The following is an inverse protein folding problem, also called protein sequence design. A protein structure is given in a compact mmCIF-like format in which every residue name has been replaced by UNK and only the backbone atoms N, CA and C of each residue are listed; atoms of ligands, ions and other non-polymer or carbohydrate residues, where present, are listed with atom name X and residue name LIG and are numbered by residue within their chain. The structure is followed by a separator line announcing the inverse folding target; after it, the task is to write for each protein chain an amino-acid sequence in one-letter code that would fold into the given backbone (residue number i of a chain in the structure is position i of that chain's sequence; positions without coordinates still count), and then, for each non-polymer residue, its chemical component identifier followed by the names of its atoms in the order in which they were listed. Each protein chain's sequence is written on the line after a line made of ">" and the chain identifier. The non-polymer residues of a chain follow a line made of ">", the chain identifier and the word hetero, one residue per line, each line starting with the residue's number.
data_IF_053514654442
#
_entry.id   IF_053514654442
#
_cell.length_a   1.000
_cell.length_b   1.000
_cell.length_c   1.000
_cell.angle_alpha   90.00
_cell.angle_beta   90.00
_cell.angle_gamma   90.00
#
_symmetry.space_group_name_H-M   'P 1'
#
loop_
_entity.id
_entity.type
_entity.pdbx_description
1 polymer ?
#
# COMPACT_ATOMS: atom_id res chain seq x y z
N UNK A 1 10.09 2.23 -71.98
CA UNK A 1 8.96 2.02 -70.81
C UNK A 1 9.11 2.55 -69.13
N UNK A 2 8.80 3.96 -68.87
CA UNK A 2 9.50 4.17 -67.53
C UNK A 2 8.72 3.72 -66.86
N UNK A 3 8.89 2.75 -65.97
CA UNK A 3 8.83 2.22 -64.56
C UNK A 3 8.43 3.10 -63.41
N UNK A 4 7.03 3.77 -63.74
CA UNK A 4 6.69 4.57 -62.28
C UNK A 4 6.89 3.70 -60.92
N UNK A 5 8.42 4.24 -60.07
CA UNK A 5 8.03 3.73 -58.61
C UNK A 5 7.32 3.95 -58.07
N UNK A 6 6.21 3.25 -57.14
CA UNK A 6 5.36 3.50 -56.64
C UNK A 6 5.80 3.06 -55.18
N UNK A 7 6.34 4.32 -54.57
CA UNK A 7 6.71 3.89 -53.27
C UNK A 7 5.69 3.59 -52.11
N UNK A 8 5.02 2.25 -52.20
CA UNK A 8 4.09 1.57 -51.36
C UNK A 8 4.61 1.58 -50.41
N UNK A 9 4.36 2.57 -49.92
CA UNK A 9 4.61 2.43 -47.71
C UNK A 9 3.55 1.47 -47.71
N UNK A 10 4.16 0.31 -46.74
CA UNK A 10 3.27 -0.19 -45.85
C UNK A 10 3.03 -0.19 -44.32
N UNK A 11 2.01 0.56 -44.69
CA UNK A 11 1.23 1.73 -43.31
C UNK A 11 1.10 0.72 -42.57
N UNK A 12 0.45 -0.74 -42.52
CA UNK A 12 0.35 -1.78 -41.73
C UNK A 12 1.24 -2.33 -40.76
N UNK A 13 2.67 -2.35 -40.87
CA UNK A 13 3.47 -3.05 -40.58
C UNK A 13 4.27 -1.84 -39.39
N UNK A 14 3.80 -0.65 -39.56
CA UNK A 14 3.98 0.32 -38.30
C UNK A 14 3.58 -0.04 -36.86
N UNK A 15 2.96 -0.47 -37.30
CA UNK A 15 2.12 -0.39 -35.53
C UNK A 15 2.85 -1.66 -34.71
N UNK A 16 2.77 -2.68 -35.56
CA UNK A 16 3.45 -3.87 -35.03
C UNK A 16 5.62 -3.29 -34.73
N UNK A 17 5.68 -2.69 -35.14
CA UNK A 17 7.15 -2.16 -35.05
C UNK A 17 7.09 -1.44 -33.76
N UNK A 18 6.28 -0.43 -34.16
CA UNK A 18 6.25 0.41 -32.32
C UNK A 18 5.89 -0.66 -31.20
N UNK A 19 5.06 -1.21 -31.68
CA UNK A 19 5.12 -1.89 -30.10
C UNK A 19 6.35 -3.19 -30.10
N UNK A 20 6.49 -3.50 -31.11
CA UNK A 20 8.01 -4.26 -30.67
C UNK A 20 8.89 -3.48 -29.87
N UNK A 21 9.24 -2.44 -30.63
CA UNK A 21 10.05 -1.31 -29.57
C UNK A 21 9.72 -1.26 -28.75
N UNK A 22 8.24 -0.88 -27.83
CA UNK A 22 7.78 -0.48 -26.46
C UNK A 22 7.95 -1.90 -25.95
N UNK A 23 7.95 -3.04 -26.18
CA UNK A 23 8.39 -4.35 -25.44
C UNK A 23 9.25 -4.63 -25.01
N UNK A 24 10.31 -4.19 -26.22
CA UNK A 24 12.28 -4.74 -26.01
C UNK A 24 12.50 -2.88 -24.88
N UNK A 25 11.42 -2.29 -25.20
CA UNK A 25 12.28 -0.70 -24.02
C UNK A 25 11.45 -1.21 -22.61
N UNK A 26 10.42 -1.19 -22.64
CA UNK A 26 9.99 -1.87 -21.37
C UNK A 26 10.54 -3.17 -20.39
N UNK A 27 11.34 -3.99 -21.64
CA UNK A 27 11.85 -5.48 -21.05
C UNK A 27 13.28 -4.95 -20.46
N UNK A 28 13.46 -3.95 -21.07
CA UNK A 28 15.27 -3.39 -20.83
C UNK A 28 15.32 -2.74 -19.67
N UNK A 29 13.96 -1.90 -18.87
CA UNK A 29 14.23 -1.24 -18.24
C UNK A 29 13.10 -1.81 -16.62
N UNK A 30 12.91 -3.27 -16.75
CA UNK A 30 11.94 -4.02 -15.70
C UNK A 30 10.40 -3.33 -16.00
N UNK A 31 9.82 -3.00 -16.95
CA UNK A 31 8.50 -2.24 -16.84
C UNK A 31 7.67 -3.26 -18.21
N UNK A 32 6.58 -3.91 -17.68
CA UNK A 32 5.65 -4.36 -18.19
C UNK A 32 5.25 -3.60 -19.34
N UNK A 33 4.62 -3.83 -20.80
CA UNK A 33 4.25 -3.05 -22.05
C UNK A 33 2.87 -2.35 -21.72
N UNK A 34 1.90 -2.78 -20.67
CA UNK A 34 1.02 -2.87 -20.53
C UNK A 34 0.68 -1.78 -19.87
N UNK A 35 1.88 -1.61 -18.44
CA UNK A 35 2.40 -0.95 -17.91
C UNK A 35 2.58 0.37 -18.12
N UNK A 36 3.77 0.60 -19.31
CA UNK A 36 4.56 1.16 -19.85
C UNK A 36 3.68 2.34 -20.60
N UNK A 37 2.85 1.70 -21.54
CA UNK A 37 1.53 1.99 -22.70
C UNK A 37 0.69 2.66 -22.00
N UNK A 38 -0.05 1.98 -20.30
CA UNK A 38 -0.67 2.13 -19.95
C UNK A 38 -2.34 1.19 -20.61
N UNK A 39 -2.14 0.25 -21.46
CA UNK A 39 -2.90 -0.16 -21.89
C UNK A 39 -3.06 -1.35 -21.55
N UNK A 40 -4.39 -1.72 -20.88
CA UNK A 40 -4.57 -3.27 -20.27
C UNK A 40 -5.90 -3.75 -21.48
N UNK A 41 -5.38 -4.57 -22.42
CA UNK A 41 -6.13 -5.56 -23.32
C UNK A 41 -6.50 -6.70 -22.45
N UNK A 42 -5.76 -7.37 -21.74
CA UNK A 42 -5.27 -8.56 -20.94
C UNK A 42 -6.46 -8.89 -20.25
N UNK A 43 -7.02 -10.05 -19.54
CA UNK A 43 -7.85 -10.85 -19.11
C UNK A 43 -7.50 -10.33 -17.12
N UNK A 44 -8.04 -9.83 -16.52
CA UNK A 44 -8.00 -9.51 -14.95
C UNK A 44 -6.52 -10.29 -14.51
N UNK A 45 -6.38 -11.49 -14.47
CA UNK A 45 -5.45 -12.42 -13.92
C UNK A 45 -3.78 -12.13 -14.89
N UNK A 46 -3.79 -11.65 -15.85
CA UNK A 46 -2.62 -11.41 -16.59
C UNK A 46 -2.40 -9.85 -16.63
N UNK A 47 -3.37 -8.95 -16.13
CA UNK A 47 -3.21 -7.59 -15.74
C UNK A 47 -2.92 -7.49 -14.65
N UNK A 48 -3.20 -8.03 -12.99
CA UNK A 48 -2.66 -8.24 -12.31
C UNK A 48 -1.22 -8.89 -12.39
N UNK A 49 -1.40 -9.66 -12.91
CA UNK A 49 0.14 -10.31 -13.07
C UNK A 49 1.23 -9.16 -13.57
N UNK A 50 0.97 -8.32 -14.47
CA UNK A 50 1.85 -7.62 -15.12
C UNK A 50 2.23 -6.25 -13.64
N UNK A 51 0.87 -6.12 -13.44
CA UNK A 51 1.17 -5.40 -12.06
C UNK A 51 2.19 -5.49 -11.02
N UNK A 52 1.72 -6.56 -10.92
CA UNK A 52 2.79 -7.35 -9.24
C UNK A 52 4.44 -7.42 -10.01
N UNK A 53 4.57 -8.02 -11.17
CA UNK A 53 6.13 -8.00 -12.04
C UNK A 53 6.55 -6.10 -12.19
N UNK A 54 5.74 -5.35 -12.18
CA UNK A 54 6.37 -4.43 -12.14
C UNK A 54 6.37 -4.00 -10.54
N UNK A 55 5.57 -4.39 -9.52
CA UNK A 55 5.67 -3.61 -8.42
C UNK A 55 6.83 -4.82 -7.66
N UNK A 56 7.37 -5.81 -8.01
CA UNK A 56 8.70 -6.45 -7.45
C UNK A 56 9.91 -5.52 -8.28
N UNK A 57 10.30 -4.95 -8.78
CA UNK A 57 11.02 -3.81 -9.77
C UNK A 57 10.69 -2.52 -8.93
N UNK A 58 9.79 -2.14 -8.43
CA UNK A 58 9.99 -0.83 -7.50
C UNK A 58 10.38 -0.91 -6.42
N UNK A 59 9.43 -2.69 -5.83
CA UNK A 59 10.19 -2.49 -4.20
C UNK A 59 11.24 -2.70 -4.21
N UNK A 60 12.39 -3.61 -5.41
CA UNK A 60 13.67 -3.53 -5.34
C UNK A 60 14.50 -2.09 -5.16
N UNK A 61 14.25 -1.68 -6.22
CA UNK A 61 14.53 -0.09 -6.24
C UNK A 61 14.43 0.84 -4.98
N UNK A 62 13.44 0.39 -4.48
CA UNK A 62 13.61 1.26 -2.87
C UNK A 62 13.53 0.67 -2.26
N UNK A 63 13.90 -0.41 -1.87
CA UNK A 63 14.81 -0.86 -0.98
C UNK A 63 16.53 -0.39 -0.96
N UNK A 64 16.71 -0.30 -2.43
CA UNK A 64 18.39 -0.29 -2.44
C UNK A 64 18.20 1.62 -1.92
N UNK A 65 17.33 2.17 -2.68
CA UNK A 65 17.05 3.54 -2.20
C UNK A 65 17.01 3.65 -0.75
N UNK A 66 16.25 3.30 0.28
CA UNK A 66 16.13 2.91 1.43
C UNK A 66 17.38 2.51 2.26
N UNK A 67 18.39 1.96 1.47
CA UNK A 67 19.52 1.69 2.58
C UNK A 67 21.01 2.38 1.93
N UNK A 68 20.74 3.13 0.69
CA UNK A 68 22.19 3.89 0.45
C UNK A 68 21.14 5.52 1.17
N UNK A 69 20.68 6.01 0.92
CA UNK A 69 19.87 6.94 1.31
C UNK A 69 19.43 7.31 3.00
N UNK A 70 18.44 6.82 3.15
CA UNK A 70 17.18 6.66 4.74
C UNK A 70 17.92 6.48 5.11
N UNK A 71 18.57 5.52 5.71
CA UNK A 71 18.56 4.09 6.63
C UNK A 71 20.20 5.24 7.10
N UNK A 72 21.49 5.61 6.05
CA UNK A 72 22.49 5.72 6.49
C UNK A 72 22.42 7.43 7.56
N UNK A 73 21.37 8.23 6.39
CA UNK A 73 20.33 9.39 7.38
C UNK A 73 20.07 9.46 9.03
N UNK A 74 19.37 8.06 9.01
CA UNK A 74 18.45 7.80 10.33
C UNK A 74 19.43 7.42 11.28
N UNK A 75 20.47 6.66 11.06
CA UNK A 75 21.47 6.33 12.35
C UNK A 75 22.19 7.32 12.51
N UNK A 76 23.02 8.12 11.61
CA UNK A 76 23.40 9.45 12.30
C UNK A 76 22.52 9.82 13.12
N UNK A 77 21.22 10.57 12.58
CA UNK A 77 20.61 11.36 13.41
C UNK A 77 19.88 11.10 14.72
N UNK A 78 19.89 9.02 14.75
CA UNK A 78 19.61 8.74 16.07
C UNK A 78 21.04 9.08 16.65
N UNK A 79 22.06 8.88 16.46
CA UNK A 79 23.43 8.62 17.22
C UNK A 79 24.03 10.16 17.34
N UNK A 80 23.39 11.28 17.15
CA UNK A 80 23.42 12.48 17.22
C UNK A 80 22.60 13.37 18.07
N UNK A 81 21.39 12.16 18.54
CA UNK A 81 20.01 12.74 19.57
C UNK A 81 20.37 12.08 20.94
N UNK A 82 21.37 10.78 20.24
CA UNK A 82 21.48 9.87 22.20
C UNK A 82 22.98 10.58 22.42
N UNK A 83 23.80 10.52 21.93
CA UNK A 83 24.93 11.58 22.18
C UNK A 83 24.63 12.48 22.70
N UNK A 84 23.35 13.35 22.32
CA UNK A 84 23.06 14.74 22.74
C UNK A 84 22.55 14.33 24.34
N UNK A 85 21.72 13.39 24.42
CA UNK A 85 20.80 13.13 25.73
C UNK A 85 18.99 13.34 25.47
N UNK A 86 19.02 13.66 24.07
CA UNK A 86 17.37 13.27 23.83
C UNK A 86 17.14 12.14 24.15
N UNK A 87 17.52 11.03 23.52
CA UNK A 87 17.02 9.50 23.25
C UNK A 87 18.28 8.82 24.67
N UNK A 88 17.11 8.48 25.43
CA UNK A 88 17.99 7.28 26.18
C UNK A 88 17.93 5.84 25.68
N UNK A 89 19.10 5.45 25.08
CA UNK A 89 19.22 4.21 24.69
C UNK A 89 20.66 3.33 25.26
N UNK A 90 20.46 2.98 26.05
CA UNK A 90 21.49 1.87 26.98
C UNK A 90 22.23 1.24 25.55
N UNK A 91 23.30 0.80 25.98
CA UNK A 91 24.13 0.05 25.41
C UNK A 91 24.78 0.34 23.81
N UNK A 92 24.18 1.64 23.64
CA UNK A 92 23.85 2.22 21.90
C UNK A 92 25.32 2.27 21.77
N UNK A 93 25.83 2.99 22.29
CA UNK A 93 27.76 3.02 21.99
C UNK A 93 28.50 1.78 22.09
N UNK A 94 28.07 0.74 22.96
CA UNK A 94 28.80 -0.42 23.51
C UNK A 94 29.23 -1.46 22.89
N UNK A 95 27.69 -1.56 22.23
CA UNK A 95 27.95 -2.83 21.16
C UNK A 95 27.21 -2.75 19.63
N UNK A 96 27.95 -2.96 18.64
CA UNK A 96 27.21 -2.84 17.69
C UNK A 96 25.97 -3.93 17.22
N UNK A 97 25.73 -4.54 18.01
CA UNK A 97 24.53 -5.88 17.76
C UNK A 97 23.55 -4.49 18.29
N UNK A 98 23.69 -3.59 19.57
CA UNK A 98 22.59 -3.76 20.08
C UNK A 98 22.29 -2.15 19.69
N UNK A 99 22.90 -1.01 18.67
CA UNK A 99 22.84 -0.34 17.86
C UNK A 99 22.17 -0.78 16.66
N UNK A 100 22.53 -1.86 15.78
CA UNK A 100 21.74 -2.23 14.80
C UNK A 100 20.21 -2.57 15.90
N UNK A 101 19.86 -3.03 16.95
CA UNK A 101 18.72 -3.12 17.11
C UNK A 101 17.93 -1.86 17.05
N UNK A 102 18.42 -0.96 17.62
CA UNK A 102 17.63 0.50 17.72
C UNK A 102 17.61 1.34 16.69
N UNK A 103 18.35 1.19 15.33
CA UNK A 103 18.41 1.49 14.06
C UNK A 103 17.62 0.92 13.81
N UNK A 104 16.89 -0.32 13.99
CA UNK A 104 16.08 -1.20 13.35
C UNK A 104 15.13 -0.21 13.27
N UNK A 105 14.48 0.05 11.74
CA UNK A 105 13.15 0.53 11.10
C UNK A 105 12.81 -0.09 10.16
N UNK A 106 11.49 0.44 9.69
CA UNK A 106 10.94 -0.10 8.94
C UNK A 106 10.57 1.10 7.75
N UNK A 107 10.70 1.14 6.56
CA UNK A 107 10.30 2.15 5.50
C UNK A 107 9.33 1.54 4.75
N UNK A 108 7.93 2.46 5.68
CA UNK A 108 6.84 3.09 4.65
C UNK A 108 7.17 3.18 3.33
N UNK A 109 6.59 2.77 1.66
CA UNK A 109 6.49 3.39 0.92
C UNK A 109 4.93 3.48 0.84
N UNK A 110 4.59 3.92 -0.59
CA UNK A 110 3.48 3.94 -1.46
C UNK A 110 2.40 2.41 -1.03
N UNK A 111 1.41 2.30 -0.67
CA UNK A 111 0.94 0.88 -0.99
C UNK A 111 0.88 0.56 -3.01
N UNK A 112 0.78 -0.63 -3.02
CA UNK A 112 0.11 -1.30 -4.38
C UNK A 112 -1.43 -1.03 -4.57
N UNK A 113 -2.29 -0.46 -5.36
CA UNK A 113 -3.28 -0.45 -5.59
C UNK A 113 -4.40 -1.65 -5.91
N UNK A 114 -5.26 -1.79 -5.22
CA UNK A 114 -6.29 -2.87 -5.28
C UNK A 114 -7.01 -3.56 -6.23
N UNK A 115 -6.84 -4.38 -7.04
CA UNK A 115 -8.15 -4.39 -7.61
C UNK A 115 -8.87 -5.22 -7.30
N UNK A 116 -8.84 -5.91 -6.16
CA UNK A 116 -10.28 -6.78 -5.93
C UNK A 116 -9.93 -6.76 -4.02
N UNK A 117 -10.64 -5.72 -3.19
CA UNK A 117 -10.16 -4.97 -2.11
C UNK A 117 -10.83 -6.36 -1.08
N UNK A 118 -11.96 -6.76 -1.40
CA UNK A 118 -12.89 -7.65 -0.74
C UNK A 118 -11.91 -8.98 -0.28
N UNK A 119 -11.29 -9.99 -1.55
CA UNK A 119 -10.44 -10.64 -1.98
C UNK A 119 -9.49 -10.44 -1.19
N UNK A 120 -8.35 -9.33 -1.22
CA UNK A 120 -7.29 -9.40 -0.48
C UNK A 120 -7.34 -8.84 0.75
N UNK A 121 -8.41 -8.78 1.70
CA UNK A 121 -8.70 -7.96 2.49
C UNK A 121 -8.99 -9.75 3.44
N UNK A 122 -9.53 -10.48 2.92
CA UNK A 122 -9.95 -12.27 3.08
C UNK A 122 -8.27 -12.90 3.12
N UNK A 123 -7.51 -12.75 2.01
CA UNK A 123 -6.03 -13.14 2.26
C UNK A 123 -5.20 -12.35 3.30
N UNK A 124 -5.55 -11.39 3.51
CA UNK A 124 -5.25 -10.42 4.73
C UNK A 124 -5.35 -11.03 6.28
N UNK A 125 -6.49 -11.27 6.29
CA UNK A 125 -7.25 -11.72 7.56
C UNK A 125 -6.54 -13.52 7.94
N UNK A 126 -6.36 -14.31 6.36
CA UNK A 126 -5.80 -15.57 6.55
C UNK A 126 -4.42 -15.83 6.71
N UNK A 127 -3.78 -14.67 6.00
CA UNK A 127 -1.93 -14.83 6.71
C UNK A 127 -1.73 -13.86 7.74
N UNK A 128 -2.29 -13.33 8.65
CA UNK A 128 -2.13 -12.66 9.59
C UNK A 128 -2.48 -14.12 10.95
N UNK A 129 -4.04 -15.15 10.55
CA UNK A 129 -4.44 -16.11 11.32
C UNK A 129 -2.80 -17.20 11.01
N UNK A 130 -2.34 -17.14 10.42
CA UNK A 130 -1.44 -18.11 9.87
C UNK A 130 0.13 -17.50 10.15
N UNK A 131 -0.13 -16.46 10.92
CA UNK A 131 1.04 -16.49 11.17
C UNK A 131 2.34 -15.36 9.57
N UNK A 132 2.31 -15.39 9.14
CA UNK A 132 2.46 -15.15 8.01
C UNK A 132 3.07 -13.85 7.91
N UNK A 133 1.98 -13.08 8.39
CA UNK A 133 2.26 -11.27 8.86
C UNK A 133 1.84 -11.16 9.69
N UNK A 134 2.41 -10.09 9.95
CA UNK A 134 1.61 -9.05 11.19
C UNK A 134 0.50 -7.79 10.21
N UNK A 135 -0.12 -7.36 11.94
CA UNK A 135 -1.04 -6.13 11.26
C UNK A 135 -0.69 -5.00 10.81
N UNK A 136 0.74 -4.81 11.57
CA UNK A 136 1.34 -3.99 10.82
C UNK A 136 1.98 -3.51 9.47
N UNK A 137 2.42 -4.58 8.94
CA UNK A 137 3.04 -4.96 7.69
C UNK A 137 1.62 -5.38 6.44
N UNK A 138 0.55 -5.45 7.19
CA UNK A 138 -0.46 -5.33 6.28
C UNK A 138 -1.27 -4.39 6.22
N UNK A 139 -1.20 -3.58 7.10
CA UNK A 139 -2.04 -2.18 7.22
C UNK A 139 -0.81 -0.75 6.37
N UNK A 140 0.12 -0.71 6.67
CA UNK A 140 1.44 -0.37 5.94
C UNK A 140 1.23 -0.91 4.12
N UNK A 141 0.99 -2.49 3.85
CA UNK A 141 0.73 -3.05 2.39
C UNK A 141 -0.62 -2.25 2.00
N UNK A 142 -1.32 -2.26 2.97
CA UNK A 142 -2.64 -2.10 2.14
C UNK A 142 -2.89 -0.43 1.63
N UNK A 143 -2.57 0.80 3.17
CA UNK A 143 -2.65 1.95 2.38
C UNK A 143 -1.36 2.93 3.19
N UNK A 144 -0.29 2.06 3.12
CA UNK A 144 0.96 3.18 4.11
C UNK A 144 0.15 3.39 5.19
N UNK A 145 -0.64 2.87 6.31
CA UNK A 145 -1.20 3.69 7.43
C UNK A 145 -0.37 3.26 8.63
N UNK A 146 0.47 3.25 9.37
CA UNK A 146 0.56 2.97 10.63
C UNK A 146 -0.57 2.27 11.54
N UNK A 147 -0.40 0.91 11.74
CA UNK A 147 -1.71 0.36 12.35
C UNK A 147 -1.83 0.58 13.64
N UNK A 148 -0.89 0.94 14.75
CA UNK A 148 -1.68 1.78 15.79
C UNK A 148 -2.21 3.03 15.59
N UNK A 149 -1.50 3.61 14.51
CA UNK A 149 -2.75 5.08 14.54
C UNK A 149 -4.13 4.55 13.79
N UNK A 150 -4.47 3.53 13.39
CA UNK A 150 -5.55 3.03 12.88
C UNK A 150 -6.58 2.35 14.25
N UNK A 151 -5.25 1.49 15.37
CA UNK A 151 -6.32 1.20 16.81
C UNK A 151 -6.58 2.41 17.06
N UNK A 152 -6.10 3.42 17.64
CA UNK A 152 -6.01 4.32 18.98
C UNK A 152 -7.09 5.15 18.08
N UNK A 153 -7.41 5.32 16.61
CA UNK A 153 -8.55 6.13 16.06
C UNK A 153 -9.56 5.21 16.20
N UNK A 154 -9.89 3.70 15.99
CA UNK A 154 -11.11 2.96 16.00
C UNK A 154 -11.51 2.93 17.51
N UNK A 155 -10.54 2.92 18.32
CA UNK A 155 -11.01 3.10 19.57
C UNK A 155 -11.88 4.44 20.22
N UNK A 156 -11.43 5.41 19.55
CA UNK A 156 -12.28 6.74 19.80
C UNK A 156 -13.76 6.55 18.81
N UNK A 157 -13.60 6.64 17.78
CA UNK A 157 -14.93 5.64 17.09
C UNK A 157 -15.92 4.90 18.00
N UNK A 158 -15.32 4.10 18.01
CA UNK A 158 -16.09 2.93 18.91
C UNK A 158 -16.72 3.12 20.43
N UNK A 159 -16.07 4.41 20.89
CA UNK A 159 -16.61 4.72 22.10
C UNK A 159 -17.26 5.78 21.74
N UNK A 160 -17.32 7.06 20.67
CA UNK A 160 -18.37 7.91 20.73
C UNK A 160 -19.52 7.38 19.87
N UNK A 161 -19.35 5.77 19.62
CA UNK A 161 -20.48 5.43 18.70
C UNK A 161 -21.71 4.68 19.83
N UNK A 162 -20.70 4.77 20.94
CA UNK A 162 -21.42 3.61 22.29
C UNK A 162 -22.41 5.28 22.78
N UNK A 163 -21.77 5.82 23.21
CA UNK A 163 -22.60 6.94 23.77
C UNK A 163 -23.22 7.84 23.10
N UNK A 164 -23.54 8.06 21.62
CA UNK A 164 -24.64 8.10 20.73
C UNK A 164 -25.59 6.97 20.90
N UNK A 165 -25.54 5.88 20.72
CA UNK A 165 -26.41 4.43 21.38
C UNK A 165 -26.98 4.62 22.61
N UNK A 166 -26.35 5.66 23.69
CA UNK A 166 -27.06 5.59 25.06
C UNK A 166 -28.06 6.65 24.88
N UNK A 167 -27.69 7.98 23.78
CA UNK A 167 -28.86 8.93 23.99
C UNK A 167 -30.00 8.49 22.71
N UNK A 168 -29.80 7.41 22.61
CA UNK A 168 -31.44 7.27 21.19
C UNK A 168 -31.97 6.34 22.49
N UNK A 169 -31.62 5.78 23.71
CA UNK A 169 -32.47 5.23 24.48
C UNK A 169 -33.76 6.32 25.29
N UNK A 170 -33.70 7.18 25.04
CA UNK A 170 -34.63 8.05 26.12
C UNK A 170 -36.22 8.53 25.02
N UNK A 171 -36.55 7.56 25.94
CA UNK A 171 -38.18 8.30 26.18
C UNK A 171 -38.93 7.64 24.42
N UNK A 172 -39.46 6.83 24.47
CA UNK A 172 -40.88 6.64 23.61
C UNK A 172 -42.07 7.39 24.81
N UNK A 173 -42.85 8.10 24.46
CA UNK A 173 -43.91 8.06 24.86
C UNK A 173 -44.96 7.14 25.45
N UNK A 174 -45.46 6.88 26.73
CA UNK A 174 -46.47 5.99 27.17
C UNK A 174 -48.15 6.79 26.80
N UNK A 175 -48.47 6.21 25.88
CA UNK A 175 -49.94 6.03 24.99
C UNK A 175 -51.00 5.75 26.66
N UNK A 176 -51.12 6.83 27.25
CA UNK A 176 -52.30 6.68 28.17
C UNK A 176 -53.50 6.07 28.15
N UNK A 177 -54.23 4.96 27.78
CA UNK A 177 -55.39 4.69 28.13
C UNK A 177 -56.26 5.35 28.56
N UNK A 178 -57.31 6.03 27.91
CA UNK A 178 -58.75 6.64 28.89
C UNK A 178 -59.37 5.64 28.60
N UNK A 179 -59.76 5.04 29.60
CA UNK A 179 -61.24 4.58 30.13
C UNK A 179 -62.46 5.59 29.82
N UNK A 180 -63.47 5.22 28.70
CA UNK A 180 -64.66 5.74 28.56
C UNK A 180 -65.15 5.16 29.83
N UNK A 181 -65.69 6.11 30.76
CA UNK A 181 -66.64 6.17 31.57
C UNK A 181 -67.71 6.95 31.16
N UNK A 182 -68.56 6.72 30.18
CA UNK A 182 -70.38 7.54 29.98
C UNK A 182 -71.24 7.02 30.85
N UNK A 183 -71.69 8.02 31.51
CA UNK A 183 -73.13 7.88 32.14
C UNK A 183 -74.05 7.65 30.82
#
# INVERSE_FOLDING_TARGET
>A
KIQEINPLRNNSAFANFVETMETVIGASMGIPKEVLVKKYESNYTAARGALLDFWREVRVRRTAFVESFCQPIYEQWLSEAIATGRIDAPGFFDDPAVRQAWCGCMWMGASMGHVDPLKEANAATVRIANNMTTQEQEASEYNGNDWLSNVRQRRKELSALKETKTDGKTKKPKETQKEERSK
#
